data_IF_331970781331
#
_entry.id   IF_331970781331
#
_cell.length_a   1.000
_cell.length_b   1.000
_cell.length_c   1.000
_cell.angle_alpha   90.00
_cell.angle_beta   90.00
_cell.angle_gamma   90.00
#
_symmetry.space_group_name_H-M   'P 1'
#
loop_
_entity.id
_entity.type
_entity.pdbx_description
1 polymer ?
#
# COMPACT_ATOMS: atom_id res chain seq x y z
N UNK A 1 -11.13 7.85 4.70
CA UNK A 1 -11.77 6.87 5.58
C UNK A 1 -11.23 5.28 5.77
N UNK A 2 -11.01 4.75 6.53
CA UNK A 2 -10.31 3.48 6.29
C UNK A 2 -11.04 1.86 6.11
N UNK A 3 -10.73 1.22 5.17
CA UNK A 3 -11.37 0.05 4.98
C UNK A 3 -10.88 -0.71 5.68
N UNK A 4 -11.95 -1.25 6.42
CA UNK A 4 -11.34 -2.71 7.23
C UNK A 4 -12.08 -4.10 7.00
N UNK A 5 -11.61 -4.96 7.23
CA UNK A 5 -12.74 -6.38 6.88
C UNK A 5 -13.88 -6.19 7.39
N UNK A 6 -14.09 -5.78 8.99
CA UNK A 6 -15.33 -5.37 8.80
C UNK A 6 -16.29 -4.80 7.75
N UNK A 7 -15.94 -3.68 7.23
CA UNK A 7 -16.15 -2.85 6.42
C UNK A 7 -16.48 -3.61 4.75
N UNK A 8 -15.68 -4.44 4.80
CA UNK A 8 -15.67 -5.29 3.17
C UNK A 8 -17.02 -6.71 3.49
N UNK A 9 -17.03 -6.93 4.59
CA UNK A 9 -17.70 -7.92 5.26
C UNK A 9 -19.03 -7.05 5.30
N UNK A 10 -19.16 -6.12 5.86
CA UNK A 10 -20.69 -4.92 5.35
C UNK A 10 -20.97 -5.16 4.06
N UNK A 11 -19.92 -4.76 3.34
CA UNK A 11 -20.72 -4.60 2.04
C UNK A 11 -20.97 -6.17 1.26
N UNK A 12 -20.20 -7.19 1.08
CA UNK A 12 -20.39 -8.45 0.56
C UNK A 12 -21.91 -9.23 1.44
N UNK A 13 -21.99 -8.92 2.66
CA UNK A 13 -23.54 -8.88 3.37
C UNK A 13 -24.96 -8.28 2.63
N UNK A 14 -24.43 -7.01 1.93
CA UNK A 14 -25.85 -6.40 1.43
C UNK A 14 -25.89 -7.14 -0.04
N UNK A 15 -25.39 -7.41 -1.08
CA UNK A 15 -25.16 -8.26 -1.79
C UNK A 15 -24.56 -9.72 -2.20
N UNK A 16 -23.97 -10.04 -1.47
CA UNK A 16 -23.25 -11.24 -1.81
C UNK A 16 -23.16 -12.47 -0.43
N UNK A 17 -24.29 -11.92 0.24
CA UNK A 17 -24.55 -13.36 1.07
C UNK A 17 -24.72 -15.06 0.38
N UNK A 18 -25.25 -14.95 -0.59
CA UNK A 18 -25.40 -16.20 -1.06
C UNK A 18 -23.66 -16.70 -1.50
N UNK A 19 -22.90 -16.04 -1.54
CA UNK A 19 -21.62 -16.53 -1.99
C UNK A 19 -20.56 -16.47 -1.10
N UNK A 20 -21.33 -15.86 0.05
CA UNK A 20 -20.36 -15.81 1.16
C UNK A 20 -20.66 -17.32 2.32
N UNK A 21 -22.02 -17.90 2.06
CA UNK A 21 -22.43 -19.18 2.82
C UNK A 21 -21.81 -19.84 1.56
N UNK A 22 -21.79 -20.59 0.60
CA UNK A 22 -21.31 -20.95 -0.43
C UNK A 22 -19.46 -21.25 0.09
N UNK A 23 -18.98 -19.79 0.05
CA UNK A 23 -17.53 -19.99 -0.03
C UNK A 23 -17.24 -20.75 1.82
N UNK A 24 -18.27 -20.14 2.61
CA UNK A 24 -17.95 -20.79 3.78
C UNK A 24 -17.87 -22.40 3.67
N UNK A 25 -19.46 -22.64 3.13
CA UNK A 25 -19.26 -24.35 3.16
C UNK A 25 -18.05 -25.26 2.60
N UNK A 26 -17.60 -24.39 1.52
CA UNK A 26 -16.91 -24.83 0.35
C UNK A 26 -15.13 -25.26 1.30
N UNK A 27 -15.03 -24.36 2.21
CA UNK A 27 -13.89 -24.74 3.11
C UNK A 27 -13.22 -24.59 4.10
N UNK A 28 -12.79 -25.16 4.45
CA UNK A 28 -12.15 -25.68 5.69
C UNK A 28 -11.70 -24.54 6.61
N UNK A 29 -12.69 -24.51 7.78
CA UNK A 29 -12.57 -23.21 8.98
C UNK A 29 -12.44 -21.88 7.98
N UNK A 30 -13.88 -21.90 7.15
CA UNK A 30 -14.61 -21.18 5.85
C UNK A 30 -14.52 -19.52 6.93
N UNK A 31 -14.83 -19.44 7.98
CA UNK A 31 -15.23 -17.90 8.15
C UNK A 31 -13.48 -17.70 8.74
N UNK A 32 -12.35 -18.24 9.25
CA UNK A 32 -11.24 -17.52 8.90
C UNK A 32 -10.60 -17.88 7.82
N UNK A 33 -10.72 -18.57 6.98
CA UNK A 33 -10.74 -18.34 5.75
C UNK A 33 -10.84 -17.07 4.88
N UNK A 34 -12.20 -16.67 4.86
CA UNK A 34 -13.03 -15.54 4.57
C UNK A 34 -12.24 -14.25 5.58
N UNK A 35 -11.75 -13.92 6.52
CA UNK A 35 -11.15 -13.38 7.20
C UNK A 35 -9.17 -12.69 6.55
N UNK A 36 -9.06 -14.34 6.48
CA UNK A 36 -7.47 -13.99 5.67
C UNK A 36 -7.50 -13.73 4.28
N UNK A 37 -8.98 -13.79 3.59
CA UNK A 37 -9.17 -13.31 2.03
C UNK A 37 -9.01 -11.91 2.00
N UNK A 38 -9.99 -11.44 2.66
CA UNK A 38 -10.06 -9.67 3.05
C UNK A 38 -9.00 -8.91 3.27
N UNK A 39 -7.84 -9.44 4.45
CA UNK A 39 -7.19 -8.83 4.92
C UNK A 39 -6.01 -9.02 3.21
N UNK A 40 -5.72 -9.93 2.96
CA UNK A 40 -4.74 -10.25 1.47
C UNK A 40 -5.46 -8.78 0.36
N UNK A 41 -6.80 -8.52 0.69
CA UNK A 41 -7.42 -7.80 -0.38
C UNK A 41 -7.23 -6.34 -0.42
N UNK A 42 -6.90 -5.77 1.22
CA UNK A 42 -6.94 -5.15 1.65
C UNK A 42 -5.14 -4.84 1.34
N UNK A 43 -4.36 -5.61 1.34
CA UNK A 43 -2.83 -5.25 1.42
C UNK A 43 -2.80 -5.17 0.36
N UNK A 44 -3.18 -5.97 -0.71
CA UNK A 44 -2.70 -5.71 -2.16
C UNK A 44 -3.18 -4.48 -2.83
N UNK A 45 -3.98 -3.90 -2.39
CA UNK A 45 -4.65 -3.24 -3.06
C UNK A 45 -4.27 -1.71 -2.13
N UNK A 46 -3.23 -2.01 -1.18
CA UNK A 46 -2.93 -0.70 -0.28
C UNK A 46 -4.12 0.06 -0.16
N UNK A 47 -4.90 -1.01 0.21
CA UNK A 47 -6.27 -0.15 2.02
C UNK A 47 -5.75 -0.09 2.48
N UNK A 48 -4.70 -0.57 2.98
CA UNK A 48 -3.65 -0.96 4.08
C UNK A 48 -3.03 0.34 4.55
N UNK A 49 -3.26 1.39 5.61
CA UNK A 49 -3.15 2.48 6.17
C UNK A 49 -1.82 2.96 5.76
N UNK A 50 -1.32 3.75 4.90
CA UNK A 50 -0.65 4.74 4.99
C UNK A 50 -0.78 5.31 6.77
N UNK A 51 0.14 4.39 7.59
CA UNK A 51 0.45 5.04 8.88
C UNK A 51 0.90 6.46 8.75
N UNK A 52 0.20 7.40 9.73
CA UNK A 52 0.80 8.13 9.43
C UNK A 52 1.95 8.27 10.22
N UNK A 53 2.68 8.42 9.62
CA UNK A 53 4.42 8.76 10.08
C UNK A 53 4.49 9.73 10.69
N UNK A 54 4.56 9.88 12.27
CA UNK A 54 4.57 10.86 12.73
C UNK A 54 5.91 11.73 12.37
N UNK A 55 6.47 11.91 11.57
CA UNK A 55 7.83 12.29 10.52
C UNK A 55 7.21 12.91 9.12
N UNK A 56 5.84 12.91 8.67
CA UNK A 56 4.95 13.05 7.43
C UNK A 56 5.15 14.80 7.64
N UNK A 57 5.88 15.10 6.80
CA UNK A 57 5.90 16.71 6.41
C UNK A 57 4.67 16.69 5.25
N UNK A 58 4.24 18.39 5.61
CA UNK A 58 3.32 18.89 4.69
C UNK A 58 3.76 19.01 3.28
N UNK A 59 3.10 18.12 1.78
CA UNK A 59 3.77 18.47 0.71
C UNK A 59 4.77 19.85 0.40
N UNK A 60 3.83 21.01 1.12
CA UNK A 60 4.34 22.45 0.90
C UNK A 60 5.77 22.62 1.60
N UNK A 61 6.01 21.54 2.70
CA UNK A 61 7.00 22.09 3.76
C UNK A 61 8.01 21.02 2.69
N UNK A 62 8.11 19.94 1.73
CA UNK A 62 8.70 18.95 1.10
C UNK A 62 9.30 19.57 0.12
N UNK A 63 7.97 20.66 -0.42
CA UNK A 63 8.79 21.28 -1.93
C UNK A 63 9.98 22.28 -1.51
N UNK A 64 9.39 22.73 -0.43
CA UNK A 64 10.54 24.00 0.25
C UNK A 64 12.20 23.35 0.61
N UNK A 65 11.75 22.03 1.24
CA UNK A 65 13.02 21.25 1.84
C UNK A 65 13.79 20.85 0.35
N UNK A 66 13.06 20.57 -0.67
CA UNK A 66 13.47 20.41 -2.07
C UNK A 66 14.46 21.54 -2.73
N UNK A 67 13.76 22.70 -3.15
CA UNK A 67 13.94 23.62 -3.46
C UNK A 67 15.30 24.32 -2.73
N UNK A 68 14.91 24.17 -1.16
CA UNK A 68 16.34 24.63 -0.76
C UNK A 68 17.70 23.83 -1.23
N UNK A 69 17.58 22.25 -0.78
CA UNK A 69 18.51 21.75 -1.19
C UNK A 69 18.98 21.94 -2.68
N UNK A 70 18.15 21.78 -3.87
CA UNK A 70 18.78 22.23 -5.12
C UNK A 70 19.86 23.34 -5.30
N UNK A 71 18.88 24.03 -4.57
CA UNK A 71 19.73 25.90 -4.78
C UNK A 71 21.58 25.34 -3.77
N UNK A 72 21.35 24.73 -2.88
CA UNK A 72 22.56 24.54 -2.04
C UNK A 72 23.38 23.70 -2.79
N UNK A 73 23.34 22.75 -3.15
CA UNK A 73 23.72 21.64 -4.16
C UNK A 73 24.03 21.86 -5.48
N UNK A 74 23.39 22.72 -6.07
CA UNK A 74 24.13 23.58 -7.42
C UNK A 74 25.06 24.58 -7.10
N UNK A 75 25.15 25.52 -5.62
CA UNK A 75 26.09 26.52 -5.11
C UNK A 75 27.35 25.74 -5.23
N UNK A 76 27.18 24.77 -4.55
CA UNK A 76 28.17 23.78 -3.89
C UNK A 76 28.66 22.70 -4.55
N UNK A 77 28.02 22.45 -6.61
CA UNK A 77 28.82 21.95 -7.37
C UNK A 77 28.36 22.50 -8.39
N UNK A 78 28.78 23.59 -9.27
CA UNK A 78 28.58 24.39 -10.36
C UNK A 78 29.23 23.75 -11.59
N UNK A 79 30.06 22.54 -11.01
CA UNK A 79 30.42 22.31 -12.51
C UNK A 79 29.81 20.20 -12.77
N UNK A 80 29.23 20.38 -11.73
CA UNK A 80 28.26 19.15 -11.90
C UNK A 80 27.24 19.89 -13.26
N UNK A 81 26.98 18.77 -14.31
CA UNK A 81 26.44 19.12 -15.79
C UNK A 81 25.13 18.17 -15.45
N UNK A 82 23.94 18.81 -15.38
CA UNK A 82 22.42 18.32 -15.47
C UNK A 82 22.49 16.42 -16.01
N UNK A 83 23.52 16.20 -16.97
CA UNK A 83 23.40 15.05 -18.07
C UNK A 83 24.21 13.79 -17.05
N UNK A 84 24.99 14.32 -15.70
CA UNK A 84 25.31 13.56 -14.85
C UNK A 84 24.66 13.13 -13.36
N UNK A 85 23.23 13.26 -13.74
CA UNK A 85 22.23 13.25 -12.32
C UNK A 85 21.63 12.51 -12.45
N UNK A 86 21.94 11.02 -11.69
CA UNK A 86 21.09 9.42 -11.91
C UNK A 86 20.32 9.74 -11.02
N UNK A 87 18.96 9.26 -11.14
CA UNK A 87 18.12 9.33 -10.13
C UNK A 87 18.14 7.69 -9.34
N UNK A 88 17.92 7.79 -8.45
CA UNK A 88 18.11 5.94 -7.59
C UNK A 88 17.06 6.09 -6.86
N UNK A 89 16.05 5.09 -6.98
CA UNK A 89 14.98 4.63 -5.58
C UNK A 89 15.20 3.29 -6.07
N UNK A 90 14.14 2.84 -4.68
CA UNK A 90 13.63 1.20 -4.53
C UNK A 90 12.55 1.15 -4.76
N UNK A 91 12.15 0.41 -5.86
CA UNK A 91 10.42 0.02 -5.95
C UNK A 91 10.46 -1.05 -5.33
N UNK A 92 9.37 -1.51 -4.49
CA UNK A 92 8.32 -2.74 -3.96
C UNK A 92 8.17 -3.65 -4.97
N UNK A 93 9.22 -4.74 -4.81
CA UNK A 93 8.12 -5.56 -6.06
C UNK A 93 7.49 -6.64 -5.34
N UNK A 94 6.38 -7.01 -5.21
CA UNK A 94 5.55 -7.87 -4.91
C UNK A 94 5.32 -9.07 -5.48
N UNK A 95 5.64 -10.32 -4.96
CA UNK A 95 5.23 -11.71 -5.58
C UNK A 95 4.02 -12.02 -5.13
N UNK A 96 3.21 -12.40 -6.17
CA UNK A 96 1.95 -13.08 -5.57
C UNK A 96 2.29 -14.27 -5.54
N UNK A 97 2.99 -15.05 -4.19
CA UNK A 97 2.86 -16.02 -3.57
C UNK A 97 1.84 -17.21 -3.73
N UNK A 98 1.40 -17.77 -4.75
CA UNK A 98 0.18 -18.90 -4.18
C UNK A 98 0.78 -19.55 -3.09
N UNK A 99 -0.27 -20.15 -1.92
CA UNK A 99 0.27 -20.79 -0.86
C UNK A 99 0.42 -22.24 -1.51
N UNK A 100 1.21 -22.87 -1.97
CA UNK A 100 1.51 -24.41 -2.24
C UNK A 100 0.79 -24.75 -0.49
N UNK A 101 -0.17 -25.47 -1.16
CA UNK A 101 -1.41 -26.36 -0.63
C UNK A 101 -0.29 -27.64 0.17
N UNK A 102 -0.17 -27.30 1.28
CA UNK A 102 0.22 -28.76 2.10
C UNK A 102 -1.19 -29.08 2.80
#
# INVERSE_FOLDING_TARGET
>A
KVVTSAHMIQFLRVDHMAWIEDYMATIKNGYNALLWLLQRFVDRHEFSKQTACRQRKTQRDLEETRAAFAKQFHTDHPDVAMDCDFNADNTGITYDMCLNTI
#
